data_IF_104149596977
#
_entry.id   IF_104149596977
#
_cell.length_a   1.000
_cell.length_b   1.000
_cell.length_c   1.000
_cell.angle_alpha   90.00
_cell.angle_beta   90.00
_cell.angle_gamma   90.00
#
_symmetry.space_group_name_H-M   'P 1'
#
loop_
_entity.id
_entity.type
_entity.pdbx_description
1 polymer ?
#
# COMPACT_ATOMS: atom_id res chain seq x y z
N UNK A 1 23.43 11.56 -6.02
CA UNK A 1 23.25 11.02 -4.75
C UNK A 1 22.49 10.95 -3.46
N UNK A 2 21.47 11.50 -3.66
CA UNK A 2 19.95 11.08 -2.99
C UNK A 2 19.62 9.56 -3.49
N UNK A 3 19.59 9.75 -4.78
CA UNK A 3 18.37 8.43 -4.88
C UNK A 3 19.36 7.19 -5.12
N UNK A 4 20.20 7.44 -4.99
CA UNK A 4 21.84 6.05 -4.40
C UNK A 4 21.86 5.86 -3.21
N UNK A 5 21.87 6.54 -2.37
CA UNK A 5 22.24 6.23 -1.02
C UNK A 5 21.56 6.66 0.17
N UNK A 6 20.85 8.07 -0.22
CA UNK A 6 20.80 8.65 0.86
C UNK A 6 19.15 8.72 0.83
N UNK A 7 18.60 7.98 0.18
CA UNK A 7 16.85 7.27 0.14
C UNK A 7 16.90 6.26 0.87
N UNK A 8 17.84 4.78 0.26
CA UNK A 8 17.91 3.85 1.37
C UNK A 8 18.29 3.76 2.61
N UNK A 9 19.06 5.05 3.05
CA UNK A 9 19.46 5.18 4.44
C UNK A 9 18.54 5.76 5.43
N UNK A 10 17.84 6.29 5.03
CA UNK A 10 15.98 7.39 5.25
C UNK A 10 15.51 6.02 5.61
N UNK A 11 14.89 5.29 4.43
CA UNK A 11 14.33 4.04 4.59
C UNK A 11 14.56 3.71 6.00
N UNK A 12 15.99 3.05 6.18
CA UNK A 12 15.94 2.18 7.28
C UNK A 12 15.65 2.98 8.38
N UNK A 13 16.45 3.79 8.32
CA UNK A 13 16.33 4.14 9.76
C UNK A 13 14.56 4.96 9.93
N UNK A 14 13.85 5.18 9.04
CA UNK A 14 12.42 5.60 9.45
C UNK A 14 11.70 4.05 9.82
N UNK A 15 11.96 3.07 8.99
CA UNK A 15 11.22 1.94 9.13
C UNK A 15 11.86 0.73 10.54
N UNK A 16 12.82 1.20 10.87
CA UNK A 16 13.65 0.87 12.73
C UNK A 16 12.59 1.48 13.15
N UNK A 17 12.92 3.27 13.40
CA UNK A 17 12.32 3.80 14.15
C UNK A 17 11.05 3.66 14.44
N UNK A 18 10.22 3.29 13.13
CA UNK A 18 8.63 2.91 13.21
C UNK A 18 8.09 1.88 13.82
N UNK A 19 9.14 0.55 13.93
CA UNK A 19 9.02 -1.13 14.01
C UNK A 19 9.63 -0.72 15.87
N UNK A 20 10.36 -0.22 16.58
CA UNK A 20 10.68 0.38 17.77
C UNK A 20 9.28 0.89 18.29
N UNK A 21 9.31 2.17 17.78
CA UNK A 21 7.95 2.18 18.41
C UNK A 21 6.58 2.18 18.46
N UNK A 22 6.33 1.42 16.88
CA UNK A 22 5.14 0.66 17.19
C UNK A 22 5.11 -0.99 17.95
N UNK A 23 6.37 -1.33 18.43
CA UNK A 23 6.51 -2.75 18.61
C UNK A 23 5.22 -3.08 20.09
N UNK A 24 5.00 -2.58 21.04
CA UNK A 24 3.26 -1.99 22.11
C UNK A 24 2.56 -2.17 20.88
N UNK A 25 2.22 -1.69 19.98
CA UNK A 25 1.09 -1.35 19.03
C UNK A 25 0.62 -3.25 18.82
N UNK A 26 1.97 -3.57 18.20
CA UNK A 26 2.07 -4.35 17.72
C UNK A 26 1.46 -5.61 18.27
N UNK A 27 1.84 -5.65 19.79
CA UNK A 27 1.37 -6.91 20.05
C UNK A 27 -0.40 -6.66 20.88
N UNK A 28 -0.76 -5.22 21.01
CA UNK A 28 -2.48 -5.11 21.05
C UNK A 28 -3.42 -5.57 19.84
N UNK A 29 -2.50 -5.27 18.86
CA UNK A 29 -3.16 -5.35 17.24
C UNK A 29 -3.38 -6.82 17.53
N UNK A 30 -2.24 -7.54 17.51
CA UNK A 30 -2.54 -8.93 17.55
C UNK A 30 -3.35 -9.96 18.38
N UNK A 31 -3.32 -9.63 19.74
CA UNK A 31 -4.10 -9.77 20.72
C UNK A 31 -5.59 -9.41 20.03
N UNK A 32 -5.97 -8.29 19.57
CA UNK A 32 -7.40 -8.30 18.90
C UNK A 32 -7.50 -8.75 18.14
N UNK A 33 -7.15 -9.01 16.68
CA UNK A 33 -7.36 -9.97 15.55
C UNK A 33 -7.16 -11.45 16.48
N UNK A 34 -6.70 -11.56 17.22
CA UNK A 34 -6.87 -13.53 17.62
C UNK A 34 -8.20 -13.50 18.69
N UNK A 35 -8.63 -12.18 19.32
CA UNK A 35 -9.95 -12.79 19.86
C UNK A 35 -11.26 -12.42 18.81
N UNK A 36 -10.92 -11.20 17.74
CA UNK A 36 -12.14 -10.87 17.05
C UNK A 36 -12.17 -12.13 15.84
N UNK A 37 -11.43 -12.62 15.33
CA UNK A 37 -11.27 -14.03 14.45
C UNK A 37 -10.11 -14.95 14.57
N UNK A 38 -9.97 -16.09 15.57
CA UNK A 38 -8.68 -16.51 15.67
C UNK A 38 -8.09 -17.43 14.03
N UNK A 39 -6.86 -17.19 14.56
CA UNK A 39 -6.41 -17.75 13.39
C UNK A 39 -4.88 -16.85 13.39
N UNK A 40 -4.34 -16.70 11.77
CA UNK A 40 -2.75 -16.79 11.46
C UNK A 40 -3.16 -14.80 11.59
N UNK A 41 -2.54 -14.11 12.59
CA UNK A 41 -2.38 -12.90 12.92
C UNK A 41 -1.50 -11.69 11.42
N UNK A 42 -1.00 -12.16 10.66
CA UNK A 42 -0.35 -11.99 9.56
C UNK A 42 -1.18 -12.17 8.53
N UNK A 43 -0.63 -11.49 7.30
CA UNK A 43 -1.64 -12.05 6.17
C UNK A 43 -0.49 -11.46 4.76
N UNK A 44 0.46 -11.87 3.81
CA UNK A 44 0.96 -11.96 3.15
C UNK A 44 0.25 -11.82 1.70
N UNK A 45 0.74 -11.45 0.66
CA UNK A 45 0.77 -11.37 -0.76
C UNK A 45 1.92 -11.16 -1.70
N UNK A 46 1.50 -11.58 -2.75
CA UNK A 46 2.68 -11.75 -3.89
C UNK A 46 2.04 -10.24 -4.15
N UNK A 47 3.15 -9.92 -4.56
CA UNK A 47 3.05 -8.30 -5.26
C UNK A 47 4.32 -7.82 -6.29
N UNK A 48 4.27 -7.01 -6.73
CA UNK A 48 5.41 -6.36 -7.87
C UNK A 48 6.29 -5.17 -7.35
N UNK A 49 7.66 -5.30 -7.11
CA UNK A 49 9.00 -4.76 -6.86
C UNK A 49 9.38 -4.04 -7.79
N UNK A 50 10.78 -4.11 -7.45
CA UNK A 50 11.68 -2.67 -8.44
C UNK A 50 11.85 -3.99 -9.63
N UNK A 51 11.89 -3.82 -10.90
CA UNK A 51 12.28 -4.25 -11.96
C UNK A 51 11.40 -5.56 -12.11
N UNK A 52 10.16 -5.54 -11.80
CA UNK A 52 9.49 -6.52 -11.59
C UNK A 52 9.58 -7.81 -11.11
N UNK A 53 9.99 -7.71 -9.93
CA UNK A 53 10.19 -8.80 -9.48
C UNK A 53 9.47 -8.93 -8.64
N UNK A 54 9.10 -9.96 -8.09
CA UNK A 54 8.06 -10.37 -7.07
C UNK A 54 8.58 -10.88 -5.70
N UNK A 55 7.72 -9.95 -4.26
CA UNK A 55 7.94 -9.91 -3.08
C UNK A 55 6.88 -10.72 -2.41
N UNK A 56 6.62 -10.58 -1.39
CA UNK A 56 5.86 -10.95 -0.35
C UNK A 56 5.69 -9.81 0.20
N UNK A 57 4.40 -8.79 0.29
CA UNK A 57 3.97 -8.05 1.71
C UNK A 57 3.38 -8.48 2.56
N UNK A 58 3.35 -7.92 3.41
CA UNK A 58 3.29 -8.03 4.73
C UNK A 58 2.26 -7.23 5.35
N UNK A 59 1.07 -7.53 6.20
CA UNK A 59 0.16 -7.04 6.50
C UNK A 59 -0.15 -7.52 7.89
N UNK A 60 -1.38 -6.89 8.48
CA UNK A 60 -2.14 -7.35 9.72
C UNK A 60 -3.44 -7.99 9.34
N UNK A 61 -4.02 -9.51 9.62
CA UNK A 61 -5.12 -9.66 8.69
C UNK A 61 -6.24 -8.85 9.12
N UNK A 62 -7.06 -8.47 7.76
CA UNK A 62 -8.43 -7.39 8.34
C UNK A 62 -9.44 -8.29 8.06
N UNK A 63 -9.19 -9.33 7.19
CA UNK A 63 -10.04 -9.96 6.53
C UNK A 63 -10.83 -11.68 7.01
N UNK A 64 -11.66 -12.15 7.29
CA UNK A 64 -12.46 -13.43 8.54
C UNK A 64 -11.04 -14.52 7.17
N UNK A 65 -11.22 -15.30 8.31
CA UNK A 65 -10.48 -16.76 7.86
C UNK A 65 -11.44 -17.12 6.55
N UNK A 66 -12.21 -16.95 6.31
CA UNK A 66 -13.05 -17.82 5.67
C UNK A 66 -13.20 -17.32 4.04
N UNK A 67 -12.37 -16.05 3.83
CA UNK A 67 -12.10 -15.23 2.95
C UNK A 67 -11.08 -15.97 1.43
N UNK A 68 -12.07 -16.49 0.83
CA UNK A 68 -11.08 -16.27 -0.65
C UNK A 68 -9.46 -16.23 -0.85
N UNK A 69 -8.88 -16.92 -0.32
CA UNK A 69 -7.46 -16.63 -0.42
C UNK A 69 -6.56 -15.97 -1.75
N UNK A 70 -7.37 -16.40 -2.74
CA UNK A 70 -6.57 -15.60 -4.01
C UNK A 70 -7.42 -14.85 -4.99
N UNK A 71 -8.21 -14.69 -4.22
CA UNK A 71 -9.01 -13.35 -4.88
C UNK A 71 -8.85 -11.51 -4.21
N UNK A 72 -8.33 -10.48 -5.18
CA UNK A 72 -7.96 -9.46 -4.98
C UNK A 72 -9.94 -9.07 -4.18
N UNK A 73 -9.19 -8.32 -3.74
CA UNK A 73 -10.71 -7.45 -2.35
C UNK A 73 -11.76 -7.11 -3.54
N UNK A 74 -11.16 -6.33 -4.26
CA UNK A 74 -11.92 -5.84 -5.41
C UNK A 74 -12.75 -6.54 -6.48
N UNK A 75 -12.50 -8.00 -6.07
CA UNK A 75 -13.27 -9.39 -7.08
C UNK A 75 -14.27 -9.73 -6.21
N UNK A 76 -14.40 -9.56 -5.04
CA UNK A 76 -15.10 -10.38 -4.15
C UNK A 76 -16.84 -9.69 -4.34
N UNK A 77 -17.60 -10.59 -4.56
CA UNK A 77 -18.66 -9.99 -4.27
C UNK A 77 -19.27 -9.15 -2.83
N UNK A 78 -19.94 -7.87 -2.47
CA UNK A 78 -19.82 -7.40 -1.14
C UNK A 78 -18.70 -7.71 -0.45
N UNK A 79 -17.48 -6.94 -0.84
CA UNK A 79 -16.37 -7.51 0.10
C UNK A 79 -16.08 -7.23 1.58
N UNK A 80 -16.96 -6.25 2.16
CA UNK A 80 -17.28 -5.79 3.38
C UNK A 80 -17.98 -7.10 4.64
N UNK A 81 -18.13 -8.10 3.62
CA UNK A 81 -18.57 -8.91 4.77
C UNK A 81 -17.96 -10.02 5.10
N UNK A 82 -16.81 -10.08 4.58
CA UNK A 82 -15.31 -10.71 5.10
C UNK A 82 -14.26 -9.77 5.59
N UNK A 83 -14.82 -8.33 6.12
CA UNK A 83 -14.26 -7.73 6.88
C UNK A 83 -14.33 -7.82 8.52
N UNK A 84 -13.35 -8.22 9.73
CA UNK A 84 -13.76 -8.12 11.01
C UNK A 84 -14.16 -6.70 11.25
N UNK A 85 -14.51 -6.85 12.90
CA UNK A 85 -14.20 -5.09 13.12
C UNK A 85 -13.19 -5.16 13.63
N UNK A 86 -12.27 -5.78 14.13
CA UNK A 86 -10.85 -4.94 14.05
C UNK A 86 -10.26 -4.74 12.85
N UNK A 87 -10.01 -5.45 11.77
CA UNK A 87 -9.91 -5.22 10.49
C UNK A 87 -10.53 -4.18 9.70
N UNK A 88 -11.92 -3.31 9.98
CA UNK A 88 -12.88 -2.47 9.35
C UNK A 88 -11.82 -1.09 10.50
N UNK A 89 -11.45 -0.96 11.67
CA UNK A 89 -10.79 -0.20 11.84
C UNK A 89 -9.21 0.10 11.41
N UNK A 90 -8.26 -1.14 11.63
CA UNK A 90 -7.14 -1.19 10.68
C UNK A 90 -6.98 -0.66 9.65
N UNK A 91 -7.90 -0.90 8.37
CA UNK A 91 -8.34 -0.55 7.44
C UNK A 91 -8.39 0.62 7.42
N UNK A 92 -9.08 1.47 8.37
CA UNK A 92 -9.69 2.64 8.05
C UNK A 92 -8.43 3.93 8.60
N UNK A 93 -7.55 2.90 9.54
CA UNK A 93 -6.25 4.12 9.73
C UNK A 93 -4.89 3.80 9.79
N UNK A 94 -5.11 2.55 8.55
CA UNK A 94 -3.82 2.36 7.31
C UNK A 94 -2.57 1.49 8.48
N UNK A 95 -3.16 1.14 9.78
CA UNK A 95 -2.40 0.31 10.85
C UNK A 95 -2.35 -1.10 10.19
N UNK A 96 -3.13 -1.58 9.28
CA UNK A 96 -3.12 -3.00 8.65
C UNK A 96 -1.65 -3.09 7.91
N UNK A 97 -1.20 -2.01 7.85
CA UNK A 97 -0.18 -1.85 6.90
C UNK A 97 1.14 -1.32 7.56
N UNK A 98 1.15 -1.26 8.94
CA UNK A 98 2.88 -1.42 9.66
C UNK A 98 3.55 -2.62 9.40
N UNK A 99 3.11 -3.99 9.07
CA UNK A 99 4.21 -4.80 9.09
C UNK A 99 5.11 -4.87 7.80
N UNK A 100 4.11 -3.47 6.65
CA UNK A 100 4.82 -3.25 5.81
C UNK A 100 6.92 -2.71 5.96
N UNK A 101 6.29 -1.62 7.19
CA UNK A 101 7.98 -1.53 7.43
C UNK A 101 9.43 -2.79 7.57
N UNK A 102 8.76 -4.14 7.74
CA UNK A 102 9.36 -4.85 7.20
C UNK A 102 9.95 -4.88 6.43
N UNK A 103 9.19 -4.95 5.31
CA UNK A 103 9.45 -5.07 3.58
C UNK A 103 10.50 -4.00 3.02
N UNK A 104 10.24 -2.74 4.40
CA UNK A 104 11.30 -1.78 3.68
C UNK A 104 12.69 -1.96 4.70
N UNK A 105 12.23 -2.51 5.34
CA UNK A 105 13.98 -2.46 5.82
C UNK A 105 14.26 -3.68 5.56
N UNK A 106 14.26 -4.95 4.73
CA UNK A 106 14.60 -5.55 4.13
C UNK A 106 15.00 -5.21 2.77
N UNK A 107 14.42 -4.42 2.32
CA UNK A 107 14.80 -3.79 0.91
C UNK A 107 13.71 -3.68 -0.15
N UNK A 108 12.54 -4.84 0.22
CA UNK A 108 11.75 -4.83 -1.17
C UNK A 108 10.83 -3.85 -1.69
N UNK A 109 10.97 -2.51 -0.16
CA UNK A 109 10.22 -1.41 -0.45
C UNK A 109 11.60 -0.42 -0.08
N UNK A 110 10.24 0.73 -0.27
CA UNK A 110 10.72 2.27 0.14
C UNK A 110 9.48 2.62 0.95
N UNK A 111 9.97 3.92 1.71
CA UNK A 111 8.84 4.70 2.39
C UNK A 111 7.66 5.18 1.56
N UNK A 112 8.58 5.63 0.49
CA UNK A 112 7.86 6.55 -0.38
C UNK A 112 8.38 5.67 -1.94
N UNK A 113 7.02 5.51 -2.39
CA UNK A 113 7.55 5.03 -4.10
C UNK A 113 6.30 4.54 -4.52
N UNK A 114 6.33 4.44 -5.58
CA UNK A 114 4.84 3.65 -6.60
C UNK A 114 4.15 2.82 -5.52
N UNK A 115 2.95 2.35 -5.52
CA UNK A 115 1.99 1.17 -5.06
C UNK A 115 2.25 -0.01 -5.36
N UNK A 116 3.05 -0.94 -4.31
CA UNK A 116 3.46 -2.34 -5.24
C UNK A 116 1.69 -2.59 -5.80
N UNK A 117 2.47 -3.26 -7.46
CA UNK A 117 0.73 -3.57 -8.11
C UNK A 117 0.71 -4.93 -7.57
N UNK A 118 -0.09 -5.87 -7.80
CA UNK A 118 -0.51 -7.13 -7.33
C UNK A 118 0.43 -8.05 -8.65
N UNK A 119 0.21 -9.30 -8.71
CA UNK A 119 1.20 -10.20 -9.38
C UNK A 119 0.34 -10.14 -10.53
N UNK A 120 -0.80 -9.96 -10.95
CA UNK A 120 -1.95 -9.79 -12.27
C UNK A 120 -2.57 -8.52 -12.76
N UNK A 121 -1.78 -7.88 -11.99
CA UNK A 121 -2.37 -6.12 -12.68
C UNK A 121 -1.37 -5.99 -13.78
N UNK A 122 -1.42 -6.84 -14.93
CA UNK A 122 -0.36 -6.50 -16.14
C UNK A 122 -0.24 -5.60 -16.92
N UNK A 123 -1.64 -4.96 -16.82
CA UNK A 123 -2.25 -3.47 -17.51
C UNK A 123 -1.57 -2.36 -16.69
N UNK A 124 -1.78 -2.47 -14.96
CA UNK A 124 -0.94 -1.14 -14.72
C UNK A 124 0.85 -1.28 -14.88
N UNK A 125 1.36 -2.60 -14.92
CA UNK A 125 2.58 -2.95 -14.88
C UNK A 125 3.23 -2.68 -16.52
N UNK A 126 2.27 -2.64 -17.60
CA UNK A 126 2.56 -2.14 -18.90
C UNK A 126 2.54 -0.55 -18.95
N UNK A 127 1.34 0.29 -18.34
CA UNK A 127 1.12 2.02 -18.09
C UNK A 127 2.45 2.63 -17.86
N UNK A 128 2.77 1.34 -16.93
CA UNK A 128 3.87 1.83 -15.66
C UNK A 128 5.54 1.94 -16.28
N UNK A 129 5.38 1.43 -17.21
CA UNK A 129 6.92 1.09 -18.20
C UNK A 129 7.24 2.21 -18.90
N UNK A 130 6.23 2.87 -19.73
CA UNK A 130 5.78 3.52 -20.33
C UNK A 130 6.81 4.90 -19.66
N UNK A 131 6.99 4.87 -18.21
CA UNK A 131 7.23 6.28 -17.41
C UNK A 131 8.07 5.94 -16.39
N UNK A 132 9.22 4.31 -16.30
CA UNK A 132 10.11 4.09 -15.73
C UNK A 132 9.41 3.73 -14.32
N UNK A 133 8.48 3.58 -14.24
CA UNK A 133 8.01 3.55 -12.72
C UNK A 133 8.10 2.16 -12.16
N UNK A 134 8.25 1.22 -12.90
CA UNK A 134 8.65 -0.35 -12.59
C UNK A 134 10.24 -0.60 -11.88
N UNK A 135 10.98 0.79 -12.13
CA UNK A 135 12.57 0.42 -12.21
C UNK A 135 12.98 1.23 -10.72
N UNK A 136 11.81 1.26 -9.91
CA UNK A 136 11.89 2.30 -8.76
C UNK A 136 11.34 1.25 -7.31
N UNK A 137 12.18 1.25 -6.44
CA UNK A 137 11.15 0.31 -5.40
C UNK A 137 9.76 0.59 -5.21
N UNK A 138 8.61 0.02 -4.75
CA UNK A 138 7.36 0.02 -4.17
C UNK A 138 7.61 0.67 -3.03
N UNK A 139 6.71 1.65 -2.65
CA UNK A 139 6.47 2.55 -1.84
C UNK A 139 5.04 2.38 -0.81
N UNK A 140 5.51 2.28 0.33
CA UNK A 140 4.19 2.26 1.80
C UNK A 140 3.41 3.48 1.18
N UNK A 141 3.80 4.44 1.14
CA UNK A 141 3.37 5.87 0.39
C UNK A 141 4.01 6.39 -0.81
N UNK A 142 3.01 7.26 -1.56
CA UNK A 142 3.39 7.63 -2.71
C UNK A 142 2.64 8.86 -3.82
N UNK A 143 3.21 9.56 -4.55
CA UNK A 143 2.78 10.66 -4.95
C UNK A 143 1.04 10.22 -5.60
N UNK A 144 0.99 9.46 -6.63
CA UNK A 144 -1.08 9.01 -7.36
C UNK A 144 -1.24 8.53 -5.44
N UNK A 145 -0.92 7.98 -4.57
CA UNK A 145 -1.47 7.32 -3.55
C UNK A 145 -2.09 9.06 -2.74
N UNK A 146 -1.31 10.21 -2.85
CA UNK A 146 -2.25 11.21 -1.83
C UNK A 146 -2.64 12.21 -2.99
N UNK A 147 -2.59 11.81 -4.51
CA UNK A 147 -3.70 12.96 -5.84
C UNK A 147 -4.50 12.38 -6.00
N UNK A 148 -5.19 11.20 -5.09
CA UNK A 148 -6.48 10.49 -5.77
C UNK A 148 -6.55 9.03 -5.26
N UNK A 149 -5.31 8.21 -4.52
CA UNK A 149 -5.06 6.98 -4.30
C UNK A 149 -6.02 5.82 -5.31
N UNK A 150 -7.41 5.20 -4.46
CA UNK A 150 -7.86 3.76 -5.65
C UNK A 150 -9.08 4.51 -6.37
N UNK A 151 -8.89 6.10 -6.45
CA UNK A 151 -10.30 6.46 -7.28
C UNK A 151 -9.47 6.93 -8.46
N UNK A 152 -8.14 7.04 -9.03
CA UNK A 152 -7.48 7.05 -10.15
C UNK A 152 -7.79 5.85 -10.75
N UNK A 153 -7.35 6.44 -12.45
CA UNK A 153 -7.99 5.68 -13.10
C UNK A 153 -5.99 5.18 -13.82
N UNK A 154 -5.65 3.93 -13.77
CA UNK A 154 -4.77 3.18 -14.74
C UNK A 154 -3.80 4.06 -15.02
N UNK A 155 -4.17 4.48 -16.42
CA UNK A 155 -3.25 5.54 -16.82
C UNK A 155 -2.66 6.89 -15.93
N UNK A 156 -3.63 8.07 -15.36
CA UNK A 156 -3.44 8.75 -14.02
C UNK A 156 -2.61 8.37 -13.19
N UNK A 157 -2.92 6.76 -12.56
CA UNK A 157 -1.58 6.26 -11.96
C UNK A 157 -0.64 5.78 -11.96
N UNK A 158 -0.18 5.70 -13.30
CA UNK A 158 0.93 5.27 -14.20
C UNK A 158 1.58 6.61 -14.26
N UNK A 159 0.62 7.59 -14.57
CA UNK A 159 1.47 8.71 -15.12
C UNK A 159 2.46 9.78 -13.90
N UNK A 160 1.13 9.48 -12.80
CA UNK A 160 2.10 9.96 -11.41
C UNK A 160 2.73 9.53 -10.68
N UNK A 161 2.84 7.85 -10.73
CA UNK A 161 4.24 7.23 -10.37
C UNK A 161 4.76 7.85 -11.47
N UNK A 162 5.01 8.05 -12.70
CA UNK A 162 6.47 8.31 -13.43
C UNK A 162 6.34 10.10 -13.14
N UNK A 163 5.64 10.77 -12.84
CA UNK A 163 6.10 12.10 -12.25
C UNK A 163 6.81 11.88 -10.80
N UNK A 164 6.25 11.10 -10.02
CA UNK A 164 7.36 10.69 -9.01
C UNK A 164 8.66 10.38 -9.26
N UNK A 165 9.21 9.15 -10.35
CA UNK A 165 10.26 8.93 -10.84
C UNK A 165 10.83 10.09 -11.02
N UNK A 166 10.88 10.98 -12.32
CA UNK A 166 11.51 11.98 -12.38
C UNK A 166 11.84 13.18 -11.69
N UNK A 167 10.99 13.45 -10.24
CA UNK A 167 10.83 14.16 -9.42
C UNK A 167 11.78 13.63 -8.00
N UNK A 168 11.93 12.55 -7.98
CA UNK A 168 12.48 11.99 -6.87
C UNK A 168 13.67 12.77 -6.30
N UNK A 169 13.48 13.06 -5.05
CA UNK A 169 14.47 14.07 -4.03
C UNK A 169 14.09 14.10 -3.16
N UNK A 170 14.66 14.46 -1.89
CA UNK A 170 14.21 14.57 -0.63
C UNK A 170 13.18 15.15 -0.13
N UNK A 171 13.42 16.71 -0.76
CA UNK A 171 11.86 17.06 -0.53
C UNK A 171 10.69 16.89 -1.18
N UNK A 172 10.85 16.28 -2.19
CA UNK A 172 9.26 15.42 -2.78
C UNK A 172 9.19 13.83 -2.10
N UNK A 173 10.08 13.60 -1.47
CA UNK A 173 9.35 12.38 -0.54
C UNK A 173 8.99 12.84 0.50
N UNK A 174 9.87 13.93 1.25
CA UNK A 174 8.92 14.56 2.61
C UNK A 174 7.54 14.99 2.23
N UNK A 175 7.58 15.65 0.41
CA UNK A 175 5.70 16.15 0.54
C UNK A 175 4.85 15.21 0.71
N UNK A 176 5.46 14.12 -0.14
CA UNK A 176 4.71 13.04 0.01
C UNK A 176 4.50 12.06 1.44
N UNK A 177 5.35 12.07 2.10
CA UNK A 177 5.09 12.02 3.50
C UNK A 177 4.28 12.60 4.19
N UNK A 178 4.16 14.22 4.35
CA UNK A 178 3.86 14.37 4.69
C UNK A 178 2.02 14.71 4.32
N UNK A 179 2.22 14.91 2.69
CA UNK A 179 0.52 14.69 2.29
C UNK A 179 -0.34 13.22 2.39
N UNK A 180 1.04 12.14 2.31
CA UNK A 180 -0.18 10.60 2.91
C UNK A 180 -0.74 10.52 4.82
N UNK A 181 0.12 12.18 5.59
CA UNK A 181 0.12 11.87 6.80
C UNK A 181 -1.47 13.07 7.02
N UNK A 182 -1.71 13.83 6.18
CA UNK A 182 -3.11 14.95 5.89
C UNK A 182 -3.81 13.99 5.40
N UNK A 183 -3.87 12.95 4.36
CA UNK A 183 -4.81 12.35 3.63
C UNK A 183 -5.38 11.27 4.74
N UNK A 184 -4.30 10.20 5.43
CA UNK A 184 -4.36 9.72 6.48
C UNK A 184 -5.80 10.15 7.16
N UNK A 185 -5.11 11.26 8.11
CA UNK A 185 -6.08 12.07 9.16
C UNK A 185 -7.29 12.24 8.26
N UNK A 186 -7.51 12.80 7.33
CA UNK A 186 -9.33 13.29 6.75
C UNK A 186 -9.61 12.31 6.23
N UNK A 187 -9.29 11.01 5.93
CA UNK A 187 -9.88 9.36 5.71
C UNK A 187 -9.84 9.75 3.93
N UNK A 188 -9.14 10.83 3.54
CA UNK A 188 -9.87 10.63 2.13
C UNK A 188 -9.07 9.61 1.08
N UNK A 189 -9.98 9.32 0.40
CA UNK A 189 -9.35 8.50 -0.96
C UNK A 189 -9.66 6.52 -0.75
N UNK A 190 -9.90 6.25 0.49
CA UNK A 190 -10.01 5.53 1.05
C UNK A 190 -11.58 4.34 0.46
N UNK A 191 -11.61 3.79 -0.88
CA UNK A 191 -12.74 3.37 -0.92
C UNK A 191 -12.45 1.63 -1.69
N UNK A 192 -12.91 0.82 -0.34
CA UNK A 192 -13.08 -0.58 -0.22
C UNK A 192 -13.48 -1.36 -1.67
N UNK A 193 -12.40 -2.23 -2.45
CA UNK A 193 -12.39 -2.62 -3.82
C UNK A 193 -12.75 -1.82 -4.85
N UNK A 194 -12.31 -0.30 -4.55
CA UNK A 194 -12.51 0.59 -6.06
C UNK A 194 -10.91 0.41 -7.03
N UNK A 195 -11.15 0.11 -8.22
CA UNK A 195 -10.32 0.59 -9.21
C UNK A 195 -10.81 1.57 -9.97
N UNK A 196 -11.05 3.11 -10.18
CA UNK A 196 -11.73 3.73 -10.67
C UNK A 196 -13.08 3.43 -11.84
N UNK A 197 -13.19 1.74 -12.39
CA UNK A 197 -14.00 1.44 -12.83
C UNK A 197 -15.48 1.77 -12.09
N UNK A 198 -15.87 1.62 -11.11
CA UNK A 198 -17.15 1.47 -10.50
C UNK A 198 -17.70 3.13 -10.64
N UNK A 199 -17.38 4.21 -10.60
CA UNK A 199 -18.22 5.60 -11.13
C UNK A 199 -18.46 5.45 -12.53
N UNK A 200 -17.76 4.51 -13.78
CA UNK A 200 -18.32 4.68 -14.99
C UNK A 200 -19.61 3.66 -14.69
N UNK A 201 -20.09 2.66 -14.67
CA UNK A 201 -21.04 1.97 -14.40
C UNK A 201 -22.14 2.64 -13.86
N UNK A 202 -22.29 3.70 -12.70
CA UNK A 202 -23.25 4.49 -12.22
C UNK A 202 -23.65 5.78 -12.78
N UNK A 203 -22.58 6.13 -13.52
CA UNK A 203 -22.60 6.93 -14.42
C UNK A 203 -23.56 6.75 -16.16
N UNK A 204 -23.90 5.95 -15.79
CA UNK A 204 -24.66 5.35 -17.49
C UNK A 204 -26.05 4.52 -17.17
N UNK A 205 -26.14 5.17 -15.59
CA UNK A 205 -27.75 4.53 -15.30
C UNK A 205 -28.17 5.46 -15.26
#
# INVERSE_FOLDING_TARGET
>A
MYKRFGKRLIDILLSLAGLILASWLYLLIMIAIEIDDPGPVFFSQKRVGIHKKYFQLYKFRSMKMSTPHDMPTHLLENPEQYITRVGKFLRKTSLDEIPQLWNILHGDMSVIGPRPALWNQEDLLAERDKYGANDVKPGLSGWAQICGRDELEIADKARLDGEYVRRMSFAFDCRCFFGTAISALRGDGVVEGGTGELHKMESKK
#
